data_IF_714327927428
#
_entry.id   IF_714327927428
#
_cell.length_a   1.000
_cell.length_b   1.000
_cell.length_c   1.000
_cell.angle_alpha   90.00
_cell.angle_beta   90.00
_cell.angle_gamma   90.00
#
_symmetry.space_group_name_H-M   'P 1'
#
loop_
_entity.id
_entity.type
_entity.pdbx_description
1 polymer ?
#
# COMPACT_ATOMS: atom_id res chain seq x y z
N UNK A 1 -9.51 -6.67 -5.30
CA UNK A 1 -8.27 -7.25 -6.02
C UNK A 1 -8.01 -8.70 -4.68
N UNK A 2 -7.53 -7.91 -3.36
CA UNK A 2 -7.17 -8.99 -1.90
C UNK A 2 -8.16 -9.85 -1.59
N UNK A 3 -9.24 -9.78 -1.32
CA UNK A 3 -10.57 -10.18 -0.50
C UNK A 3 -9.98 -10.77 1.21
N UNK A 4 -9.02 -10.06 1.50
CA UNK A 4 -8.39 -10.65 3.14
C UNK A 4 -9.61 -10.44 4.00
N UNK A 5 -9.70 -11.45 5.16
CA UNK A 5 -10.75 -10.63 6.24
C UNK A 5 -10.65 -9.84 6.52
N UNK A 6 -11.38 -9.41 7.23
CA UNK A 6 -11.19 -7.72 8.09
C UNK A 6 -9.96 -8.37 9.05
N UNK A 7 -8.95 -7.88 8.80
CA UNK A 7 -8.03 -8.15 9.94
C UNK A 7 -7.49 -7.18 11.13
N UNK A 8 -7.01 -6.55 11.47
CA UNK A 8 -6.17 -5.34 12.29
C UNK A 8 -6.68 -4.19 12.18
N UNK A 9 -8.10 -4.36 12.30
CA UNK A 9 -9.04 -3.21 11.94
C UNK A 9 -8.85 -2.57 10.41
N UNK A 10 -8.52 -3.17 9.43
CA UNK A 10 -8.13 -2.68 7.81
C UNK A 10 -6.86 -2.51 7.91
N UNK A 11 -5.70 -2.40 9.32
CA UNK A 11 -4.33 -1.81 8.32
C UNK A 11 -3.88 -2.62 7.71
N UNK A 12 -4.22 -4.12 7.47
CA UNK A 12 -3.45 -4.45 6.34
C UNK A 12 -4.01 -5.18 5.13
N UNK A 13 -5.19 -3.95 4.27
CA UNK A 13 -5.93 -4.46 3.62
C UNK A 13 -5.51 -4.44 2.14
N UNK A 14 -4.49 -3.59 1.81
CA UNK A 14 -3.52 -3.52 0.97
C UNK A 14 -2.04 -3.89 0.59
N UNK A 15 -1.63 -4.32 1.54
CA UNK A 15 -0.27 -5.30 1.89
C UNK A 15 -0.90 -6.77 1.69
N UNK A 16 -0.31 -6.66 0.16
CA UNK A 16 -0.80 -8.18 -0.64
C UNK A 16 -0.09 -8.02 -1.84
N UNK A 17 0.23 -9.18 -1.98
CA UNK A 17 1.26 -9.33 -3.23
C UNK A 17 0.00 -8.77 -4.48
N UNK A 18 -1.48 -9.31 -4.82
CA UNK A 18 -1.88 -8.42 -5.92
C UNK A 18 -1.91 -7.24 -6.04
N UNK A 19 -1.62 -6.38 -4.83
CA UNK A 19 -1.63 -5.07 -5.34
C UNK A 19 -0.38 -4.69 -5.30
N UNK A 20 0.88 -5.14 -4.82
CA UNK A 20 2.04 -4.69 -4.92
C UNK A 20 2.89 -5.33 -5.68
N UNK A 21 2.53 -6.46 -6.23
CA UNK A 21 3.02 -7.33 -7.52
C UNK A 21 2.68 -6.37 -9.04
N UNK A 22 1.14 -6.23 -8.44
CA UNK A 22 0.18 -5.61 -9.77
C UNK A 22 1.72 -3.89 -10.17
N UNK A 23 1.82 -3.13 -9.40
CA UNK A 23 2.52 -2.03 -8.70
C UNK A 23 3.81 -1.77 -9.18
N UNK A 24 4.75 -2.93 -8.38
CA UNK A 24 6.26 -3.78 -8.80
C UNK A 24 6.58 -3.87 -9.55
N UNK A 25 5.78 -5.18 -10.42
CA UNK A 25 6.36 -5.77 -11.50
C UNK A 25 6.40 -5.03 -13.08
N UNK A 26 7.77 -5.55 -13.51
CA UNK A 26 8.44 -4.88 -14.73
C UNK A 26 7.68 -5.38 -15.62
N UNK A 27 7.54 -4.84 -17.14
CA UNK A 27 7.28 -5.55 -18.46
C UNK A 27 8.12 -6.38 -18.84
N UNK A 28 9.08 -6.66 -18.16
CA UNK A 28 9.95 -8.25 -18.58
C UNK A 28 8.97 -9.35 -19.06
N UNK A 29 9.65 -10.01 -19.86
CA UNK A 29 8.77 -11.53 -20.09
C UNK A 29 9.13 -12.47 -18.43
N UNK A 30 9.44 -12.58 -17.86
CA UNK A 30 9.38 -13.28 -16.37
C UNK A 30 8.44 -12.63 -15.49
N UNK A 31 8.21 -11.30 -15.34
CA UNK A 31 7.54 -10.42 -14.62
C UNK A 31 6.10 -10.94 -15.04
N UNK A 32 5.45 -10.57 -16.75
CA UNK A 32 4.97 -10.63 -17.46
C UNK A 32 4.17 -12.25 -17.40
N UNK A 33 5.20 -13.41 -17.03
CA UNK A 33 4.97 -14.60 -16.69
C UNK A 33 4.25 -14.92 -15.23
N UNK A 34 4.77 -14.51 -14.40
CA UNK A 34 4.41 -14.63 -12.87
C UNK A 34 3.38 -13.88 -13.04
N UNK A 35 3.03 -12.58 -13.37
CA UNK A 35 1.62 -12.32 -13.12
C UNK A 35 0.74 -12.55 -13.83
N UNK A 36 1.06 -13.08 -14.81
CA UNK A 36 -0.19 -13.90 -15.21
C UNK A 36 -0.30 -15.22 -14.53
N UNK A 37 0.37 -16.17 -14.19
CA UNK A 37 0.10 -17.65 -13.51
C UNK A 37 0.16 -17.20 -11.94
N UNK A 38 0.09 -15.90 -11.23
CA UNK A 38 -0.26 -15.66 -10.21
C UNK A 38 -2.00 -14.82 -10.55
N UNK A 39 -2.47 -14.85 -11.34
CA UNK A 39 -4.07 -14.61 -11.59
C UNK A 39 -3.88 -12.44 -11.43
N UNK A 40 -2.72 -12.18 -11.64
CA UNK A 40 -2.61 -11.06 -11.40
C UNK A 40 -2.64 -9.97 -12.48
N UNK A 41 -3.10 -8.51 -12.49
CA UNK A 41 -2.84 -7.63 -13.20
C UNK A 41 -1.94 -6.23 -13.37
N UNK A 42 -1.38 -5.71 -13.65
CA UNK A 42 -0.09 -4.43 -13.30
C UNK A 42 -1.18 -3.10 -13.38
N UNK A 43 -1.17 -2.43 -12.05
CA UNK A 43 -1.25 -1.32 -12.00
C UNK A 43 -0.98 0.03 -12.95
N UNK A 44 -1.61 1.01 -13.34
CA UNK A 44 -1.05 2.03 -13.99
C UNK A 44 -0.79 2.99 -13.27
N UNK A 45 -1.73 3.12 -12.29
CA UNK A 45 -1.31 4.65 -11.57
C UNK A 45 -1.96 3.88 -9.97
N UNK A 46 -1.19 5.34 -9.37
CA UNK A 46 -1.23 4.64 -7.93
C UNK A 46 -2.24 6.36 -7.15
N UNK A 47 -3.69 6.49 -7.33
CA UNK A 47 -3.91 7.61 -6.46
C UNK A 47 -4.12 7.54 -4.63
N UNK A 48 -2.77 7.68 -4.29
CA UNK A 48 -3.09 7.72 -2.57
C UNK A 48 -2.82 8.93 -1.62
N UNK A 49 -3.67 9.15 -0.91
CA UNK A 49 -3.80 10.13 0.50
C UNK A 49 -2.88 9.31 1.93
N UNK A 50 -2.42 9.86 2.69
CA UNK A 50 -1.84 9.39 4.08
C UNK A 50 -2.66 10.17 4.86
N UNK A 51 -2.82 9.62 6.03
CA UNK A 51 -3.24 9.62 7.08
C UNK A 51 -2.51 11.44 7.96
N UNK A 52 -3.08 11.96 8.36
CA UNK A 52 -2.50 13.89 8.51
C UNK A 52 -1.71 13.62 9.72
N UNK A 53 -0.91 12.64 9.71
CA UNK A 53 0.04 12.37 10.97
C UNK A 53 0.29 13.31 11.41
N UNK A 54 1.50 14.52 11.04
CA UNK A 54 1.40 15.65 11.56
C UNK A 54 0.44 16.53 12.09
N UNK A 55 -0.78 16.51 11.46
CA UNK A 55 -1.81 17.09 12.16
C UNK A 55 -2.14 16.99 13.86
N UNK A 56 -2.22 14.84 13.20
CA UNK A 56 -2.25 14.78 14.55
C UNK A 56 -1.72 14.53 15.81
N UNK A 57 0.03 14.17 15.61
CA UNK A 57 0.69 14.96 16.44
C UNK A 57 0.87 16.22 17.12
N UNK A 58 0.44 16.73 16.30
CA UNK A 58 0.10 18.54 16.42
C UNK A 58 -0.96 18.89 17.71
N UNK A 59 -1.77 18.10 17.83
CA UNK A 59 -3.21 18.29 18.97
C UNK A 59 -2.84 18.46 20.72
N UNK A 60 -3.28 19.22 20.95
CA UNK A 60 -3.50 19.39 22.39
C UNK A 60 -3.18 18.05 23.06
N UNK A 61 -2.75 17.29 24.08
CA UNK A 61 -3.10 15.94 24.67
C UNK A 61 -2.98 15.03 24.00
N UNK A 62 -2.20 15.09 22.38
CA UNK A 62 -2.33 13.60 22.06
C UNK A 62 -1.46 12.05 22.62
N UNK A 63 -2.05 11.41 22.87
CA UNK A 63 -1.25 10.44 23.27
C UNK A 63 -0.01 9.71 22.10
N UNK A 64 0.80 9.10 22.61
CA UNK A 64 1.38 7.69 21.90
C UNK A 64 0.84 6.79 21.23
N UNK A 65 -0.34 6.45 21.96
CA UNK A 65 -1.69 5.36 21.24
C UNK A 65 -2.13 6.16 19.92
N UNK A 66 -2.52 7.31 19.85
CA UNK A 66 -3.16 8.04 19.20
C UNK A 66 -2.33 8.10 17.68
N UNK A 67 -1.19 8.26 17.75
CA UNK A 67 0.22 8.74 17.24
C UNK A 67 -0.11 7.41 16.31
N UNK A 68 0.35 6.44 16.99
CA UNK A 68 0.42 4.89 16.57
C UNK A 68 -0.75 4.63 15.83
N UNK A 69 -2.29 5.01 15.97
CA UNK A 69 -3.26 4.50 14.96
C UNK A 69 -2.99 5.38 13.78
N UNK A 70 -2.34 6.52 14.08
CA UNK A 70 -2.50 7.76 12.85
C UNK A 70 -0.93 7.06 11.79
N UNK A 71 -0.55 6.41 12.17
CA UNK A 71 0.78 5.69 11.62
C UNK A 71 0.11 4.62 10.34
N UNK A 72 0.74 5.61 9.20
CA UNK A 72 -0.15 4.76 7.67
C UNK A 72 1.36 3.60 7.08
N UNK A 73 0.90 2.60 7.06
CA UNK A 73 2.13 1.57 6.59
C UNK A 73 1.64 1.54 5.01
N UNK A 74 0.33 0.87 5.06
CA UNK A 74 0.18 0.60 3.75
C UNK A 74 -0.43 2.19 2.77
N UNK A 75 -0.70 3.31 3.07
CA UNK A 75 -0.70 4.22 1.55
C UNK A 75 1.35 4.37 1.85
N UNK A 76 2.34 4.35 2.66
CA UNK A 76 3.37 5.05 2.73
C UNK A 76 4.08 3.88 1.37
N UNK A 77 3.77 2.41 1.81
CA UNK A 77 4.16 1.34 0.96
C UNK A 77 4.11 1.82 -0.32
N UNK A 78 2.36 2.23 -0.80
CA UNK A 78 1.79 2.32 -1.92
C UNK A 78 2.86 3.15 -2.66
N UNK A 79 2.97 4.65 -2.24
CA UNK A 79 3.74 5.63 -2.32
C UNK A 79 5.14 5.15 -2.93
N UNK A 80 5.79 4.41 -2.38
CA UNK A 80 7.12 4.06 -2.32
C UNK A 80 7.20 3.23 -3.63
N UNK A 81 6.19 2.05 -3.97
CA UNK A 81 6.33 1.52 -4.88
C UNK A 81 5.97 1.93 -6.07
N UNK A 82 4.95 2.68 -6.27
CA UNK A 82 5.20 3.77 -7.32
C UNK A 82 5.63 4.30 -7.85
N UNK A 83 6.75 5.12 -6.65
CA UNK A 83 7.95 5.24 -7.35
C UNK A 83 9.20 5.05 -7.63
N UNK A 84 9.29 3.45 -7.54
CA UNK A 84 10.40 2.46 -7.58
C UNK A 84 10.53 1.83 -9.07
N UNK A 85 8.87 2.18 -9.61
CA UNK A 85 8.61 1.53 -10.71
C UNK A 85 7.78 2.45 -11.63
N UNK A 86 8.40 3.75 -11.75
CA UNK A 86 7.83 5.06 -12.57
C UNK A 86 8.35 5.08 -14.12
N UNK A 87 9.96 4.46 -14.19
CA UNK A 87 10.16 4.30 -15.56
C UNK A 87 9.44 3.27 -16.53
#
# INVERSE_FOLDING_TARGET
LTRPPNISGGRVKTLHPAVHGGILSTKSESDIADMKNSGYDFVSDVDCNLYPFVATVSKPHVTVADAVENFDIGGVTLLSDAEINHD
#
